data_IF_972435554780
#
_entry.id   IF_972435554780
#
_cell.length_a   1.000
_cell.length_b   1.000
_cell.length_c   1.000
_cell.angle_alpha   90.00
_cell.angle_beta   90.00
_cell.angle_gamma   90.00
#
_symmetry.space_group_name_H-M   'P 1'
#
loop_
_entity.id
_entity.type
_entity.pdbx_description
1 polymer ?
#
# COMPACT_ATOMS: atom_id res chain seq x y z
N UNK A 1 20.78 4.71 -20.00
CA UNK A 1 19.19 4.52 -20.39
C UNK A 1 19.10 3.00 -19.80
N UNK A 2 18.75 2.54 -18.32
CA UNK A 2 19.06 1.25 -17.52
C UNK A 2 17.62 0.75 -17.74
N UNK A 3 17.04 -0.26 -18.33
CA UNK A 3 15.61 -0.45 -18.21
C UNK A 3 16.02 -1.49 -16.62
N UNK A 4 14.91 -1.32 -15.58
CA UNK A 4 14.57 -1.77 -14.52
C UNK A 4 14.59 -2.78 -14.93
N UNK A 5 15.83 -4.04 -14.21
CA UNK A 5 15.67 -5.03 -14.23
C UNK A 5 14.28 -5.61 -14.33
N UNK A 6 13.89 -6.57 -14.97
CA UNK A 6 12.51 -7.31 -15.21
C UNK A 6 12.29 -8.17 -13.61
N UNK A 7 12.01 -7.56 -12.36
CA UNK A 7 11.26 -8.75 -11.50
C UNK A 7 10.24 -9.52 -11.61
N UNK A 8 10.57 -10.13 -10.87
CA UNK A 8 9.18 -11.31 -11.25
C UNK A 8 7.89 -10.80 -10.90
N UNK A 9 6.44 -10.94 -11.77
CA UNK A 9 5.49 -10.19 -11.69
C UNK A 9 4.87 -10.90 -10.84
N UNK A 10 4.68 -9.83 -9.51
CA UNK A 10 3.91 -10.45 -8.04
C UNK A 10 2.57 -10.05 -7.84
N UNK A 11 2.00 -9.23 -8.59
CA UNK A 11 0.57 -8.81 -8.92
C UNK A 11 0.32 -8.52 -10.19
N UNK A 12 -0.46 -9.21 -10.52
CA UNK A 12 -1.51 -9.14 -12.03
C UNK A 12 -2.94 -8.79 -11.89
N UNK A 13 -3.03 -8.00 -12.84
CA UNK A 13 -4.57 -7.43 -12.32
C UNK A 13 -5.23 -7.21 -13.73
N UNK A 14 -6.19 -7.89 -14.39
CA UNK A 14 -6.39 -8.03 -16.03
C UNK A 14 -8.17 -7.60 -16.15
N UNK A 15 -8.37 -6.86 -16.28
CA UNK A 15 -9.82 -6.30 -17.06
C UNK A 15 -10.49 -6.32 -16.08
N UNK A 16 -10.11 -5.80 -14.66
CA UNK A 16 -10.74 -5.57 -13.14
C UNK A 16 -11.95 -4.46 -13.27
N UNK A 17 -13.05 -4.97 -13.17
CA UNK A 17 -13.98 -3.94 -13.31
C UNK A 17 -15.31 -4.34 -12.29
N UNK A 18 -15.98 -2.44 -11.97
CA UNK A 18 -16.99 -2.55 -10.87
C UNK A 18 -17.74 -1.38 -10.89
N UNK A 19 -19.14 -1.90 -10.33
CA UNK A 19 -19.91 -0.70 -10.36
C UNK A 19 -20.61 -0.54 -9.12
N UNK A 20 -21.23 0.09 -8.77
CA UNK A 20 -21.82 0.42 -7.84
C UNK A 20 -23.28 1.63 -8.86
N UNK A 21 -24.83 0.77 -8.49
CA UNK A 21 -25.59 1.20 -9.34
C UNK A 21 -25.15 1.94 -11.02
N UNK A 22 -25.49 3.32 -10.74
CA UNK A 22 -24.93 3.51 -11.89
C UNK A 22 -23.17 4.20 -12.47
N UNK A 23 -22.36 4.06 -11.32
CA UNK A 23 -21.26 4.46 -11.01
C UNK A 23 -20.63 3.43 -11.28
N UNK A 24 -19.54 3.79 -12.39
CA UNK A 24 -18.60 2.85 -12.41
C UNK A 24 -17.34 3.22 -12.05
N UNK A 25 -16.97 2.64 -10.84
CA UNK A 25 -15.49 2.80 -9.97
C UNK A 25 -14.08 2.07 -10.64
N UNK A 26 -14.25 1.24 -11.33
CA UNK A 26 -13.38 0.40 -12.19
C UNK A 26 -13.71 -0.03 -13.17
N UNK A 27 -12.50 0.03 -14.61
CA UNK A 27 -13.70 0.23 -15.76
C UNK A 27 -12.61 -0.50 -16.80
N UNK A 28 -12.36 -2.03 -16.76
CA UNK A 28 -11.30 -2.78 -17.32
C UNK A 28 -9.90 -2.16 -16.79
N UNK A 29 -9.63 -2.02 -15.77
CA UNK A 29 -8.28 -1.98 -15.20
C UNK A 29 -7.37 -2.93 -15.38
N UNK A 30 -6.47 -2.63 -16.01
CA UNK A 30 -4.85 -3.31 -16.35
C UNK A 30 -3.82 -2.48 -15.38
N UNK A 31 -3.19 -3.70 -14.30
CA UNK A 31 -2.41 -3.25 -13.40
C UNK A 31 -1.25 -4.53 -12.88
N UNK A 32 0.00 -3.83 -13.36
CA UNK A 32 0.95 -5.06 -12.96
C UNK A 32 1.94 -4.40 -11.50
N UNK A 33 2.11 -5.19 -10.89
CA UNK A 33 3.33 -4.59 -9.87
C UNK A 33 4.32 -6.05 -9.46
N UNK A 34 5.54 -5.57 -9.72
CA UNK A 34 6.50 -6.44 -9.64
C UNK A 34 7.59 -6.49 -8.14
N UNK A 35 8.32 -8.04 -8.11
CA UNK A 35 8.58 -7.76 -6.33
C UNK A 35 9.78 -6.81 -6.32
N UNK A 36 9.59 -6.49 -5.58
CA UNK A 36 10.81 -5.10 -4.94
C UNK A 36 10.61 -3.92 -4.80
N UNK A 37 9.24 -3.61 -5.94
CA UNK A 37 9.18 -2.38 -6.63
C UNK A 37 8.60 -1.76 -5.19
N UNK A 38 8.53 -0.26 -4.88
CA UNK A 38 7.65 0.92 -4.94
C UNK A 38 6.89 0.99 -5.73
N UNK A 39 5.59 0.05 -6.00
CA UNK A 39 5.10 1.08 -6.65
C UNK A 39 3.68 1.88 -6.53
N UNK A 40 3.53 3.39 -7.20
CA UNK A 40 2.45 4.36 -6.79
C UNK A 40 1.50 3.90 -7.20
N UNK A 41 -0.17 4.34 -6.71
CA UNK A 41 -0.93 4.27 -7.94
C UNK A 41 -1.68 6.02 -7.35
N UNK A 42 -1.70 7.19 -8.11
CA UNK A 42 -2.05 8.52 -8.41
C UNK A 42 -3.07 8.20 -9.32
N UNK A 43 -3.56 9.20 -8.74
CA UNK A 43 -5.11 9.65 -9.68
C UNK A 43 -6.33 10.87 -8.44
N UNK A 44 -6.95 11.55 -9.44
CA UNK A 44 -7.89 12.62 -8.58
C UNK A 44 -8.82 11.76 -7.64
N UNK A 45 -9.17 12.44 -7.19
CA UNK A 45 -10.49 12.16 -5.99
C UNK A 45 -11.37 11.85 -7.31
N UNK A 46 -12.40 10.77 -6.36
CA UNK A 46 -13.46 9.48 -7.34
C UNK A 46 -12.79 9.15 -8.24
N UNK A 47 -11.50 9.14 -8.82
CA UNK A 47 -10.97 8.24 -9.67
C UNK A 47 -11.04 6.51 -9.35
N UNK A 48 -11.60 6.25 -8.40
CA UNK A 48 -11.51 4.86 -7.91
C UNK A 48 -10.18 4.29 -7.33
N UNK A 49 -9.27 4.79 -6.59
CA UNK A 49 -8.36 4.15 -6.20
C UNK A 49 -8.70 2.91 -4.88
N UNK A 50 -9.75 3.89 -3.71
CA UNK A 50 -10.49 3.61 -3.14
C UNK A 50 -10.80 1.99 -3.20
N UNK A 51 -11.62 1.82 -4.12
CA UNK A 51 -12.59 0.93 -4.80
C UNK A 51 -11.56 -0.54 -5.04
N UNK A 52 -10.34 0.30 -6.23
CA UNK A 52 -9.12 -0.52 -6.81
C UNK A 52 -8.67 -1.46 -5.67
N UNK A 53 -7.92 -0.82 -4.45
CA UNK A 53 -7.26 -1.30 -3.37
C UNK A 53 -8.34 -2.10 -2.30
N UNK A 54 -9.53 -2.02 -2.47
CA UNK A 54 -10.75 -2.51 -1.68
C UNK A 54 -11.00 -4.13 -2.55
N UNK A 55 -10.84 -4.24 -3.87
CA UNK A 55 -10.90 -5.09 -4.19
C UNK A 55 -9.29 -6.15 -4.25
N UNK A 56 -8.15 -5.41 -4.47
CA UNK A 56 -7.16 -6.35 -4.65
C UNK A 56 -7.11 -6.49 -3.10
N UNK A 57 -7.20 -6.18 -2.07
CA UNK A 57 -7.39 -6.44 -0.60
C UNK A 57 -8.20 -7.40 -0.66
N UNK A 58 -9.05 -7.85 -1.34
CA UNK A 58 -10.42 -8.93 -1.14
C UNK A 58 -11.33 -8.34 -0.31
N UNK A 59 -11.77 -7.60 0.50
CA UNK A 59 -12.96 -6.23 0.71
C UNK A 59 -14.01 -6.72 -0.26
N UNK A 60 -13.86 -6.61 -1.32
CA UNK A 60 -14.58 -5.59 -2.45
C UNK A 60 -14.41 -6.78 -3.13
N UNK A 61 -15.52 -7.57 -4.44
CA UNK A 61 -15.60 -8.52 -5.06
C UNK A 61 -15.90 -7.33 -6.24
N UNK A 62 -14.97 -7.96 -7.69
CA UNK A 62 -15.16 -7.20 -9.01
C UNK A 62 -16.41 -7.88 -9.10
N UNK A 63 -16.56 -7.38 -10.46
CA UNK A 63 -17.77 -7.57 -11.42
C UNK A 63 -17.56 -8.84 -12.37
N UNK A 64 -16.22 -8.53 -12.44
CA UNK A 64 -15.45 -9.14 -13.84
C UNK A 64 -14.21 -8.70 -13.47
N UNK A 65 -13.26 -9.26 -14.50
CA UNK A 65 -11.54 -9.63 -14.09
C UNK A 65 -10.91 -10.46 -13.63
N UNK A 66 -9.83 -10.45 -13.39
CA UNK A 66 -9.01 -11.41 -12.74
C UNK A 66 -8.02 -10.82 -12.04
N UNK A 67 -7.62 -11.02 -10.65
CA UNK A 67 -6.48 -10.72 -9.80
C UNK A 67 -5.84 -12.16 -9.55
N UNK A 68 -4.61 -12.03 -9.91
CA UNK A 68 -3.44 -13.17 -9.82
C UNK A 68 -2.54 -12.65 -8.75
N UNK A 69 -1.94 -13.21 -8.18
CA UNK A 69 -0.91 -13.16 -6.82
C UNK A 69 0.15 -14.18 -6.49
N UNK A 70 1.66 -14.11 -7.27
CA UNK A 70 2.35 -14.66 -7.13
C UNK A 70 2.17 -16.45 -8.31
N UNK A 71 1.30 -15.73 -9.15
CA UNK A 71 1.05 -16.84 -10.19
C UNK A 71 -0.12 -17.37 -10.03
N UNK A 72 -1.12 -17.22 -9.23
CA UNK A 72 -2.03 -17.65 -8.15
C UNK A 72 -3.15 -16.50 -8.42
N UNK A 73 -4.45 -17.37 -9.01
CA UNK A 73 -5.84 -16.93 -8.77
C UNK A 73 -6.29 -16.26 -7.37
N UNK A 74 -6.54 -14.92 -7.31
CA UNK A 74 -6.77 -15.07 -6.08
C UNK A 74 -8.35 -13.92 -5.92
N UNK A 75 -9.11 -13.70 -6.89
CA UNK A 75 -9.62 -13.01 -7.20
C UNK A 75 -11.36 -13.31 -6.27
N UNK A 76 -11.00 -14.37 -6.26
CA UNK A 76 -12.38 -14.76 -5.15
C UNK A 76 -12.03 -14.93 -3.93
N UNK A 77 -10.31 -15.24 -3.23
CA UNK A 77 -10.24 -15.19 -1.96
C UNK A 77 -10.41 -13.95 -0.83
N UNK A 78 -10.73 -14.69 0.38
CA UNK A 78 -11.20 -13.43 1.58
C UNK A 78 -9.94 -12.63 1.55
N UNK A 79 -9.89 -11.78 2.40
CA UNK A 79 -8.98 -10.33 2.67
C UNK A 79 -7.64 -11.62 3.30
N UNK A 80 -8.26 -12.35 4.98
CA UNK A 80 -7.51 -13.34 5.26
C UNK A 80 -6.99 -14.57 4.18
N UNK A 81 -8.03 -15.34 3.76
CA UNK A 81 -6.77 -16.00 2.62
C UNK A 81 -5.56 -15.48 1.93
N UNK A 82 -5.68 -14.13 1.46
CA UNK A 82 -4.95 -13.13 0.95
C UNK A 82 -3.46 -12.74 1.79
N UNK A 83 -3.95 -12.30 3.02
CA UNK A 83 -2.80 -11.95 3.95
C UNK A 83 -1.95 -13.41 4.55
N UNK A 84 -2.36 -14.77 4.07
CA UNK A 84 -1.68 -15.84 4.13
C UNK A 84 -1.21 -16.10 3.24
N UNK A 85 -1.14 -14.98 1.92
CA UNK A 85 -0.38 -15.65 0.82
C UNK A 85 0.90 -14.82 0.48
N UNK A 86 0.51 -13.63 1.69
CA UNK A 86 1.72 -12.68 1.76
C UNK A 86 0.67 -11.24 0.88
N UNK A 87 -0.52 -11.14 1.23
CA UNK A 87 -0.59 -9.76 0.63
C UNK A 87 -1.85 -8.75 1.38
N UNK A 88 -0.80 -8.05 2.35
CA UNK A 88 -1.03 -6.87 3.26
C UNK A 88 -1.49 -5.83 2.84
N UNK A 89 -2.36 -5.43 3.96
CA UNK A 89 -3.38 -3.95 3.65
C UNK A 89 -2.83 -3.15 5.16
N UNK A 90 -2.38 -1.86 4.81
CA UNK A 90 -2.66 -1.07 5.79
C UNK A 90 -4.29 -0.56 5.79
N UNK A 91 -4.58 0.33 7.54
CA UNK A 91 -5.81 0.00 7.34
C UNK A 91 -6.19 1.87 7.50
N UNK A 92 -7.40 2.11 6.88
CA UNK A 92 -7.33 3.60 6.71
C UNK A 92 -7.79 4.15 8.30
N UNK A 93 -8.66 3.42 8.79
CA UNK A 93 -9.07 4.03 9.88
C UNK A 93 -7.75 2.70 10.56
N UNK A 94 -7.34 3.47 11.84
CA UNK A 94 -6.70 3.71 13.48
C UNK A 94 -7.45 2.52 13.91
N UNK A 95 -6.89 1.33 13.77
CA UNK A 95 -7.35 0.17 14.43
C UNK A 95 -6.37 0.02 15.59
N UNK A 96 -5.77 0.51 16.07
CA UNK A 96 -4.66 0.13 17.28
C UNK A 96 -5.95 -0.06 18.62
N UNK A 97 -5.14 -0.75 19.49
CA UNK A 97 -5.70 -1.51 20.91
C UNK A 97 -5.43 -0.26 21.73
N UNK A 98 -6.41 0.22 22.06
CA UNK A 98 -5.84 1.31 22.67
C UNK A 98 -5.03 1.04 24.93
N UNK A 99 -6.02 -0.22 24.80
CA UNK A 99 -5.85 -1.35 26.15
C UNK A 99 -4.21 -1.55 26.17
N UNK A 100 -3.64 -1.68 24.93
CA UNK A 100 -1.90 -2.43 24.71
C UNK A 100 -1.08 -1.39 24.34
N UNK A 101 -0.05 -1.26 24.83
CA UNK A 101 1.19 -0.55 24.84
C UNK A 101 1.33 -0.71 23.38
N UNK A 102 2.40 -0.40 22.54
CA UNK A 102 3.03 -0.10 21.17
C UNK A 102 3.26 -1.58 21.19
N UNK A 103 4.48 -2.37 22.22
CA UNK A 103 4.67 -3.49 21.88
C UNK A 103 3.52 -4.65 21.58
N UNK A 104 2.77 -4.29 22.70
CA UNK A 104 1.52 -5.40 22.89
C UNK A 104 0.79 -5.06 21.56
N UNK A 105 0.89 -4.12 21.11
CA UNK A 105 -0.11 -4.10 19.77
C UNK A 105 0.79 -4.59 18.24
N UNK A 106 1.90 -4.82 18.14
CA UNK A 106 2.99 -5.26 17.16
C UNK A 106 2.66 -6.86 17.67
N UNK A 107 2.66 -7.15 18.83
CA UNK A 107 2.79 -8.66 19.80
C UNK A 107 1.58 -9.26 18.81
N UNK A 108 0.52 -8.65 19.09
CA UNK A 108 -0.72 -8.93 18.68
C UNK A 108 -0.81 -9.39 17.40
N UNK A 109 -0.27 -8.57 16.21
CA UNK A 109 -0.10 -8.79 15.11
C UNK A 109 0.41 -9.56 14.68
N UNK A 110 1.95 -9.88 14.86
CA UNK A 110 2.58 -11.43 15.06
C UNK A 110 1.92 -12.33 15.07
N UNK A 111 1.40 -12.40 16.80
CA UNK A 111 0.34 -13.97 16.42
C UNK A 111 -0.57 -14.07 16.10
N UNK A 112 -1.07 -13.50 15.65
CA UNK A 112 -2.39 -13.19 14.83
C UNK A 112 -1.25 -13.91 13.40
N UNK A 113 -0.28 -13.70 13.19
CA UNK A 113 0.46 -14.33 12.06
C UNK A 113 0.72 -15.51 11.84
N UNK A 114 0.66 -15.62 13.04
CA UNK A 114 1.17 -17.47 13.18
C UNK A 114 2.44 -17.51 13.81
N UNK A 115 3.60 -16.73 14.24
CA UNK A 115 5.01 -16.58 13.76
C UNK A 115 5.08 -17.40 15.44
N UNK A 116 6.52 -18.26 15.47
CA UNK A 116 6.44 -18.72 16.66
C UNK A 116 7.59 -17.93 17.28
N UNK A 117 8.29 -17.03 17.15
CA UNK A 117 9.22 -16.54 17.51
C UNK A 117 8.71 -15.09 17.93
N UNK A 118 7.62 -15.01 18.84
CA UNK A 118 7.06 -13.55 18.53
C UNK A 118 7.92 -12.27 19.39
N UNK A 119 8.92 -12.74 20.16
CA UNK A 119 9.36 -11.49 21.07
C UNK A 119 10.24 -10.79 20.13
N UNK A 120 11.17 -12.38 19.10
CA UNK A 120 12.24 -11.51 18.13
C UNK A 120 11.45 -10.75 16.82
N UNK A 121 10.27 -11.43 16.64
CA UNK A 121 9.44 -9.90 15.30
C UNK A 121 8.92 -8.99 15.86
N UNK A 122 8.48 -9.32 17.20
CA UNK A 122 8.09 -7.93 17.91
C UNK A 122 9.62 -6.61 17.35
N UNK A 123 10.55 -7.21 17.99
CA UNK A 123 11.93 -6.24 18.23
C UNK A 123 12.19 -5.60 16.73
N UNK A 124 12.29 -6.66 15.98
CA UNK A 124 12.18 -5.92 14.66
C UNK A 124 11.24 -5.36 13.53
N UNK A 125 10.04 -5.82 14.11
CA UNK A 125 9.00 -4.46 13.50
C UNK A 125 9.36 -3.33 14.10
N UNK A 126 9.28 -3.39 15.62
CA UNK A 126 9.96 -2.10 15.97
C UNK A 126 10.91 -1.10 15.68
N UNK A 127 11.61 -2.17 15.28
CA UNK A 127 12.90 -1.47 14.59
C UNK A 127 13.11 -0.39 13.55
N UNK A 128 12.24 -1.44 12.82
CA UNK A 128 11.83 -1.48 11.43
C UNK A 128 10.68 -0.35 11.45
N UNK A 129 10.36 0.15 12.05
CA UNK A 129 9.14 1.44 12.45
C UNK A 129 9.44 2.90 12.93
N UNK A 130 11.12 1.94 13.46
CA UNK A 130 11.66 2.91 13.95
C UNK A 130 10.89 3.43 15.36
N UNK A 131 10.15 2.65 16.19
CA UNK A 131 9.35 2.93 17.66
C UNK A 131 9.99 1.88 18.71
N UNK A 132 11.01 1.82 18.44
CA UNK A 132 12.13 0.69 19.84
C UNK A 132 11.98 1.29 21.17
N UNK A 133 12.17 2.93 21.10
CA UNK A 133 12.03 3.70 22.38
C UNK A 133 10.79 3.64 22.62
N UNK A 134 9.76 3.93 22.13
CA UNK A 134 8.29 4.07 22.31
C UNK A 134 7.65 2.66 23.10
N UNK A 135 8.60 1.40 22.87
CA UNK A 135 8.21 0.22 22.84
C UNK A 135 6.72 0.06 23.95
N UNK A 136 6.90 0.70 25.38
CA UNK A 136 6.10 0.92 26.55
C UNK A 136 5.28 1.94 26.56
N UNK A 137 5.33 2.71 25.46
CA UNK A 137 4.65 3.98 25.26
C UNK A 137 2.77 3.54 25.21
N UNK A 138 2.49 4.23 25.56
CA UNK A 138 0.37 4.29 25.10
C UNK A 138 0.24 4.67 24.12
N UNK A 139 -0.96 4.19 23.56
CA UNK A 139 -1.13 4.52 21.92
C UNK A 139 -1.63 6.02 22.12
N UNK A 140 -1.91 6.73 23.25
CA UNK A 140 -2.94 7.76 23.12
C UNK A 140 -1.71 9.19 23.32
N UNK A 141 -0.08 8.23 24.00
CA UNK A 141 1.06 8.73 23.74
C UNK A 141 1.83 9.54 22.66
N UNK A 142 1.80 8.60 21.54
CA UNK A 142 1.44 8.81 20.20
C UNK A 142 1.70 9.92 19.38
N UNK A 143 2.36 10.40 18.60
CA UNK A 143 1.90 11.53 18.30
C UNK A 143 1.16 11.12 16.49
N UNK A 144 0.35 11.72 15.57
CA UNK A 144 0.05 11.23 14.74
C UNK A 144 0.91 10.49 13.68
N UNK A 145 1.78 10.68 13.81
CA UNK A 145 3.04 10.17 12.28
C UNK A 145 3.10 8.56 13.31
N UNK A 146 3.75 8.91 14.24
CA UNK A 146 4.16 7.58 15.14
C UNK A 146 2.94 6.17 14.90
N UNK A 147 1.87 6.77 15.48
CA UNK A 147 0.44 5.81 15.34
C UNK A 147 0.23 5.18 13.51
N UNK A 148 0.76 6.12 12.82
CA UNK A 148 0.44 5.73 11.23
C UNK A 148 1.86 4.90 10.92
N UNK A 149 3.19 4.91 12.12
CA UNK A 149 4.35 4.12 11.63
C UNK A 149 3.91 2.77 12.69
N UNK A 150 2.90 2.53 13.54
CA UNK A 150 2.91 1.51 14.18
C UNK A 150 1.83 1.26 13.05
N UNK A 151 0.52 1.34 12.24
CA UNK A 151 -0.09 0.94 11.59
C UNK A 151 0.44 0.09 10.49
N UNK A 152 1.29 0.97 9.89
CA UNK A 152 2.50 0.09 9.10
C UNK A 152 2.84 -1.13 9.35
N UNK A 153 3.50 -1.09 10.96
CA UNK A 153 4.27 -1.68 11.58
C UNK A 153 3.39 -3.17 11.59
N UNK A 154 1.91 -2.83 11.67
CA UNK A 154 0.92 -3.89 11.78
C UNK A 154 0.57 -5.06 10.84
N UNK A 155 0.92 -4.05 9.69
CA UNK A 155 0.72 -4.54 8.00
C UNK A 155 1.94 -5.36 7.70
N UNK A 156 2.94 -5.08 8.22
CA UNK A 156 3.91 -5.49 7.76
C UNK A 156 4.56 -6.86 8.91
N UNK A 157 3.50 -7.27 9.85
CA UNK A 157 4.26 -8.26 10.87
C UNK A 157 4.24 -9.82 10.63
N UNK A 158 3.09 -9.76 9.38
CA UNK A 158 3.36 -11.08 8.94
C UNK A 158 4.28 -11.21 8.15
N UNK A 159 5.26 -10.17 7.81
CA UNK A 159 6.31 -10.82 6.47
C UNK A 159 5.67 -10.72 5.26
N UNK A 160 4.61 -9.55 4.72
CA UNK A 160 4.65 -9.92 3.29
C UNK A 160 5.08 -9.49 2.44
N UNK A 161 4.98 -10.28 0.80
CA UNK A 161 5.66 -10.10 -0.21
C UNK A 161 4.97 -8.90 -0.73
N UNK A 162 4.03 -8.54 -0.15
CA UNK A 162 3.01 -7.29 -1.36
C UNK A 162 2.20 -6.60 -0.03
N UNK A 163 2.74 -5.09 0.39
CA UNK A 163 1.63 -4.56 1.44
C UNK A 163 1.09 -3.34 0.86
N UNK A 164 -0.19 -3.27 0.89
CA UNK A 164 -0.77 -1.99 -0.07
C UNK A 164 -0.74 -1.04 1.31
N UNK A 165 -0.17 0.14 1.20
CA UNK A 165 0.01 1.30 2.48
C UNK A 165 -1.28 2.90 1.04
N UNK A 166 -2.52 2.47 2.02
CA UNK A 166 -3.44 3.81 1.48
C UNK A 166 -3.60 4.99 2.08
N UNK A 167 -2.61 5.52 1.61
CA UNK A 167 -2.74 7.62 2.31
C UNK A 167 -1.77 7.42 3.25
N UNK A 168 -0.60 6.76 3.79
CA UNK A 168 0.13 6.29 5.19
C UNK A 168 0.43 8.01 5.27
N UNK A 169 0.69 8.83 4.40
CA UNK A 169 1.53 10.24 4.44
C UNK A 169 -0.08 11.15 4.86
N UNK A 170 -0.78 10.78 4.57
CA UNK A 170 -2.24 12.18 5.35
C UNK A 170 -2.56 12.57 6.66
N UNK A 171 -2.30 14.26 6.42
CA UNK A 171 -2.68 14.97 7.50
C UNK A 171 -1.07 15.16 7.97
N UNK A 172 -0.25 14.20 7.67
CA UNK A 172 1.59 14.34 8.38
C UNK A 172 1.74 15.98 7.84
N UNK A 173 1.95 16.48 9.31
CA UNK A 173 3.05 17.69 8.51
C UNK A 173 4.67 17.41 8.36
N UNK A 174 5.34 18.22 7.44
CA UNK A 174 6.37 18.05 6.81
C UNK A 174 7.85 16.95 7.36
N UNK A 175 7.75 16.79 8.72
CA UNK A 175 9.06 16.08 8.84
C UNK A 175 8.58 14.54 9.42
N UNK A 176 6.88 14.56 10.12
CA UNK A 176 6.09 13.56 10.06
C UNK A 176 6.22 12.45 8.40
N UNK A 177 6.15 13.46 7.29
CA UNK A 177 5.90 13.16 6.34
C UNK A 177 7.28 12.27 5.72
N UNK A 178 8.17 13.36 6.38
CA UNK A 178 9.37 12.77 5.22
C UNK A 178 10.30 11.25 6.16
N UNK A 179 9.94 11.36 7.77
CA UNK A 179 10.04 9.79 8.41
C UNK A 179 9.10 8.99 7.48
N UNK A 180 8.31 8.89 6.83
CA UNK A 180 7.31 7.66 6.76
C UNK A 180 7.83 7.46 5.28
N UNK A 181 8.43 8.53 4.51
CA UNK A 181 9.32 8.38 3.18
C UNK A 181 10.54 7.25 3.26
N UNK A 182 10.91 8.04 4.41
CA UNK A 182 12.06 6.91 5.05
C UNK A 182 11.59 5.47 5.54
N UNK A 183 10.70 5.27 6.50
CA UNK A 183 9.69 3.98 6.28
C UNK A 183 9.71 3.24 5.18
N UNK A 184 8.87 3.82 4.39
CA UNK A 184 8.69 3.21 3.15
C UNK A 184 9.54 2.73 1.96
N UNK A 185 10.37 3.62 2.03
CA UNK A 185 12.11 3.25 1.41
C UNK A 185 12.92 2.10 2.53
N UNK A 186 12.73 1.96 3.66
CA UNK A 186 13.39 1.05 4.04
C UNK A 186 12.32 -0.22 3.83
N UNK A 187 11.59 -0.37 3.91
CA UNK A 187 10.41 -1.72 3.73
C UNK A 187 10.60 -1.93 2.52
N UNK A 188 11.03 -1.75 1.27
CA UNK A 188 11.18 -2.31 -0.14
C UNK A 188 12.44 -2.80 -0.37
N UNK A 189 13.19 -3.13 0.87
CA UNK A 189 14.41 -4.43 0.95
C UNK A 189 13.72 -5.40 1.08
N UNK A 190 12.60 -5.87 1.64
CA UNK A 190 11.89 -7.02 2.09
C UNK A 190 10.98 -6.91 1.73
N UNK A 191 9.75 -5.65 1.21
CA UNK A 191 8.72 -6.14 0.68
C UNK A 191 8.36 -5.36 -0.15
N UNK A 192 7.56 -5.76 -1.54
CA UNK A 192 7.13 -5.40 -2.00
C UNK A 192 5.88 -3.92 -1.79
N UNK A 193 6.19 -2.89 -2.10
CA UNK A 193 5.11 -1.77 -1.65
C UNK A 193 4.03 -1.32 -2.88
N UNK A 194 2.65 -1.27 -2.64
CA UNK A 194 2.19 -0.55 -3.81
C UNK A 194 1.18 0.45 -2.55
N UNK A 195 1.71 1.62 -2.99
CA UNK A 195 1.13 2.90 -1.78
C UNK A 195 0.68 3.97 -3.32
N UNK A 196 -0.70 4.15 -2.33
CA UNK A 196 -1.41 5.00 -2.87
C UNK A 196 -1.47 6.74 -2.27
N UNK A 197 -0.96 7.28 -3.11
CA UNK A 197 -1.00 8.56 -2.42
C UNK A 197 -1.47 9.95 -3.59
N UNK A 198 -2.34 11.07 -2.83
CA UNK A 198 -2.04 12.25 -3.29
C UNK A 198 -1.11 13.42 -3.50
N UNK A 199 0.13 13.22 -2.68
CA UNK A 199 1.41 14.07 -2.66
C UNK A 199 2.46 13.49 -3.92
N UNK A 200 2.13 14.12 -5.24
CA UNK A 200 2.60 13.54 -6.35
C UNK A 200 4.47 13.88 -6.27
N UNK A 201 4.77 14.76 -5.40
CA UNK A 201 6.26 15.18 -5.05
C UNK A 201 6.59 13.80 -4.07
N UNK A 202 5.73 13.35 -3.41
CA UNK A 202 6.51 12.07 -2.39
C UNK A 202 6.27 10.44 -3.45
N UNK A 203 5.07 11.16 -4.14
CA UNK A 203 5.21 9.76 -4.74
C UNK A 203 6.56 9.78 -5.59
N UNK A 204 7.09 10.87 -6.80
CA UNK A 204 8.08 10.45 -7.48
C UNK A 204 9.34 10.76 -7.07
N UNK A 205 9.43 10.98 -5.96
CA UNK A 205 10.52 10.60 -4.78
C UNK A 205 11.02 9.00 -4.29
N UNK A 206 9.67 8.08 -3.99
CA UNK A 206 9.70 6.84 -3.52
C UNK A 206 9.31 6.31 -4.46
N UNK A 207 8.89 6.08 -5.74
CA UNK A 207 8.44 4.95 -6.57
C UNK A 207 9.46 4.96 -7.31
N UNK A 208 9.14 3.20 -7.69
CA UNK A 208 10.05 2.93 -9.22
C UNK A 208 9.38 2.79 -10.17
N UNK A 209 7.73 2.68 -10.01
CA UNK A 209 6.90 3.03 -11.27
C UNK A 209 5.66 3.53 -10.62
N UNK A 210 4.92 4.16 -11.45
CA UNK A 210 3.52 4.99 -10.88
C UNK A 210 2.53 4.79 -11.93
N UNK A 211 1.70 4.37 -11.54
CA UNK A 211 0.05 4.06 -12.25
C UNK A 211 -0.68 4.98 -11.93
N UNK A 212 -1.30 5.44 -13.12
CA UNK A 212 -2.46 6.94 -13.05
C UNK A 212 -3.81 6.28 -13.53
N UNK A 213 -4.87 6.52 -12.36
CA UNK A 213 -6.09 6.24 -12.53
C UNK A 213 -6.82 7.02 -12.53
N UNK A 214 -7.74 7.03 -13.87
CA UNK A 214 -8.95 8.47 -14.24
C UNK A 214 -9.55 7.33 -14.59
N UNK A 215 -10.76 8.08 -14.02
CA UNK A 215 -12.31 7.81 -13.99
C UNK A 215 -12.42 6.09 -13.83
N UNK A 216 -11.64 5.16 -13.26
CA UNK A 216 -11.69 4.04 -13.11
C UNK A 216 -11.02 3.14 -14.02
N UNK A 217 -9.88 4.17 -15.12
CA UNK A 217 -9.05 3.64 -15.47
C UNK A 217 -7.76 4.09 -15.45
N UNK A 218 -6.69 2.95 -15.53
CA UNK A 218 -5.13 3.09 -15.66
C UNK A 218 -5.08 4.13 -17.10
N UNK A 219 -4.52 5.12 -17.25
CA UNK A 219 -4.21 6.06 -18.45
C UNK A 219 -2.77 5.91 -18.69
N UNK A 220 -2.15 5.78 -17.64
CA UNK A 220 -0.51 5.49 -17.88
C UNK A 220 -0.17 4.62 -16.52
N UNK A 221 1.25 3.86 -16.82
CA UNK A 221 1.84 3.46 -16.11
C UNK A 221 3.36 3.08 -16.83
N UNK A 222 4.32 3.95 -15.80
CA UNK A 222 5.65 3.81 -16.22
C UNK A 222 6.70 4.13 -15.02
N UNK A 223 7.59 4.66 -15.18
CA UNK A 223 8.85 5.45 -14.45
C UNK A 223 7.70 6.61 -14.30
N UNK A 224 8.74 7.54 -12.82
CA UNK A 224 8.06 8.64 -12.30
C UNK A 224 8.71 9.69 -13.16
N UNK A 225 9.70 9.69 -14.04
CA UNK A 225 9.82 10.72 -14.80
C UNK A 225 8.83 10.78 -16.39
N UNK A 226 8.61 9.29 -16.62
CA UNK A 226 7.57 9.28 -17.95
C UNK A 226 6.74 9.57 -17.53
N UNK A 227 5.90 9.68 -16.59
CA UNK A 227 4.61 9.50 -16.05
C UNK A 227 4.24 11.08 -15.88
N UNK A 228 5.38 11.71 -14.98
CA UNK A 228 5.22 13.65 -15.20
C UNK A 228 5.72 14.13 -16.61
N UNK A 229 6.17 13.57 -17.63
CA UNK A 229 6.40 14.19 -19.28
C UNK A 229 5.10 13.75 -19.65
N UNK A 230 4.48 12.61 -19.55
CA UNK A 230 2.91 12.33 -20.58
C UNK A 230 1.51 13.15 -20.60
N UNK A 231 1.32 13.56 -21.77
CA UNK A 231 0.57 14.59 -21.84
C UNK A 231 -0.83 13.96 -21.65
N UNK A 232 -1.23 13.04 -21.59
CA UNK A 232 -2.64 12.87 -21.30
C UNK A 232 -2.60 12.64 -19.99
N UNK A 233 -1.27 12.63 -18.93
CA UNK A 233 -1.32 12.51 -17.52
C UNK A 233 -1.69 14.03 -16.97
N UNK A 234 -0.77 14.70 -17.28
CA UNK A 234 -0.74 16.13 -17.44
C UNK A 234 -2.28 17.04 -17.82
N UNK A 235 -3.12 16.59 -18.85
CA UNK A 235 -4.41 16.99 -19.08
C UNK A 235 -5.12 16.61 -17.98
N UNK A 236 -5.01 15.32 -18.19
CA UNK A 236 -6.22 14.67 -17.31
C UNK A 236 -6.29 14.82 -15.67
N UNK A 237 -5.01 14.99 -15.05
CA UNK A 237 -4.87 15.04 -13.61
C UNK A 237 -3.48 16.29 -13.23
N UNK A 238 -2.61 16.49 -13.48
CA UNK A 238 -1.85 17.68 -13.53
C UNK A 238 -2.20 18.94 -13.98
N UNK A 239 -2.95 18.95 -14.98
CA UNK A 239 -3.38 20.06 -15.69
C UNK A 239 -4.68 20.93 -14.90
N UNK A 240 -4.74 20.50 -13.59
CA UNK A 240 -6.56 20.81 -13.47
C UNK A 240 -6.35 22.04 -12.08
N UNK A 241 -4.92 22.55 -11.63
CA UNK A 241 -4.55 23.54 -10.91
C UNK A 241 -5.04 24.82 -11.20
#
# INVERSE_FOLDING_TARGET
MSTPAAGNLLLDVQRLSKRFGGVVASAGVDLQVFEGEVHALIGPNGAGKTTLVAQLAGQLRPDSGRIAFAGSDITRLSPHERARRGLARSFQITRLFRSFDVAGNVALAVQAAGSLETTVRVREVLDEIGLSDESAARIDALSHGEQRALEVGLAIASRPRLVLLDEPMAGMGHDESRRMEALIARLRRHTTVLLIEHDVDAVFRLADRVSVLVSGQVIASSSPEAVRGDAGVIEAYLGKE
#
